data_IF_951868110719
#
_entry.id   IF_951868110719
#
_cell.length_a   1.000
_cell.length_b   1.000
_cell.length_c   1.000
_cell.angle_alpha   90.00
_cell.angle_beta   90.00
_cell.angle_gamma   90.00
#
_symmetry.space_group_name_H-M   'P 1'
#
loop_
_entity.id
_entity.type
_entity.pdbx_description
1 polymer ?
#
# COMPACT_ATOMS: atom_id res chain seq x y z
N UNK A 1 6.18 -2.69 9.67
CA UNK A 1 5.81 -3.44 9.95
C UNK A 1 5.98 -4.82 11.43
N UNK A 2 7.58 -5.16 10.59
CA UNK A 2 7.83 -6.27 11.80
C UNK A 2 8.55 -5.37 13.12
N UNK A 3 8.79 -4.22 13.02
CA UNK A 3 8.95 -3.22 14.58
C UNK A 3 7.63 -3.19 15.08
N UNK A 4 6.25 -3.33 14.68
CA UNK A 4 5.17 -3.44 15.21
C UNK A 4 4.82 -4.51 15.86
N UNK A 5 5.59 -5.75 15.70
CA UNK A 5 5.90 -6.83 16.32
C UNK A 5 6.58 -6.71 17.57
N UNK A 6 7.21 -6.02 17.89
CA UNK A 6 8.46 -5.52 18.95
C UNK A 6 8.00 -4.29 19.95
N UNK A 7 7.30 -3.27 19.27
CA UNK A 7 6.91 -2.25 19.88
C UNK A 7 5.28 -1.95 20.07
N UNK A 8 4.26 -2.85 19.91
CA UNK A 8 2.91 -2.63 19.84
C UNK A 8 2.45 -1.67 20.78
N UNK A 9 2.69 -1.36 21.72
CA UNK A 9 2.52 -0.28 22.36
C UNK A 9 2.55 1.20 21.88
N UNK A 10 3.75 1.23 20.47
CA UNK A 10 3.93 2.58 20.27
C UNK A 10 3.30 2.24 18.53
N UNK A 11 3.08 1.13 18.38
CA UNK A 11 2.47 0.88 16.87
C UNK A 11 0.65 1.18 17.55
N UNK A 12 0.31 1.31 18.51
CA UNK A 12 -1.10 1.28 19.13
C UNK A 12 -1.27 3.09 18.76
N UNK A 13 0.12 3.44 19.91
CA UNK A 13 0.22 4.78 20.08
C UNK A 13 0.02 5.91 18.69
N UNK A 14 0.38 5.53 17.53
CA UNK A 14 0.44 5.72 15.99
C UNK A 14 -0.59 5.47 15.48
N UNK A 15 -1.32 4.49 15.37
CA UNK A 15 -2.04 3.86 14.81
C UNK A 15 -3.79 3.62 15.10
N UNK A 16 -3.74 3.69 16.37
CA UNK A 16 -4.92 3.87 16.71
C UNK A 16 -5.75 4.86 17.72
N UNK A 17 -4.58 5.14 18.75
CA UNK A 17 -4.83 6.31 19.54
C UNK A 17 -4.74 7.96 18.70
N UNK A 18 -3.66 8.11 18.22
CA UNK A 18 -3.52 9.09 16.92
C UNK A 18 -4.64 9.51 16.32
N UNK A 19 -5.48 8.36 15.40
CA UNK A 19 -6.41 8.54 14.82
C UNK A 19 -7.83 8.75 15.46
N UNK A 20 -7.57 8.37 17.13
CA UNK A 20 -9.62 8.76 17.78
C UNK A 20 -8.87 10.08 18.14
N UNK A 21 -7.97 10.63 18.32
CA UNK A 21 -7.39 11.64 19.09
C UNK A 21 -7.64 12.56 17.54
N UNK A 22 -7.64 12.34 16.71
CA UNK A 22 -7.68 13.34 15.34
C UNK A 22 -9.07 13.37 15.35
N UNK A 23 -9.96 12.28 15.34
CA UNK A 23 -11.49 12.32 15.40
C UNK A 23 -11.73 13.08 15.86
N UNK A 24 -12.15 12.94 17.43
CA UNK A 24 -12.29 13.80 18.16
C UNK A 24 -12.22 15.20 17.83
N UNK A 25 -10.96 15.65 17.22
CA UNK A 25 -11.03 17.30 17.47
C UNK A 25 -11.56 16.87 16.35
N UNK A 26 -11.46 16.57 14.88
CA UNK A 26 -12.14 17.30 13.86
C UNK A 26 -13.74 17.00 14.17
N UNK A 27 -14.51 16.65 14.85
CA UNK A 27 -15.46 16.41 15.54
C UNK A 27 -16.19 17.71 16.11
N UNK A 28 -14.99 18.24 16.85
CA UNK A 28 -15.54 19.41 17.59
C UNK A 28 -15.26 20.30 16.43
N UNK A 29 -14.29 20.58 15.80
CA UNK A 29 -13.93 21.45 14.78
C UNK A 29 -15.28 21.50 13.29
N UNK A 30 -15.82 20.25 13.17
CA UNK A 30 -16.34 20.87 12.13
C UNK A 30 -15.55 20.27 10.66
N UNK A 31 -14.32 19.18 11.07
CA UNK A 31 -13.50 19.28 9.71
C UNK A 31 -13.60 17.62 9.49
N UNK A 32 -13.43 17.82 7.69
CA UNK A 32 -13.39 16.06 7.89
C UNK A 32 -12.09 15.46 7.68
N UNK A 33 -12.44 14.24 8.06
CA UNK A 33 -11.40 13.54 8.39
C UNK A 33 -10.94 12.20 7.32
N UNK A 34 -10.10 12.26 6.62
CA UNK A 34 -9.47 11.17 5.56
C UNK A 34 -8.37 9.91 6.56
N UNK A 35 -8.57 9.20 6.73
CA UNK A 35 -7.74 8.03 7.40
C UNK A 35 -7.73 7.02 6.64
N UNK A 36 -6.50 6.98 6.08
CA UNK A 36 -5.47 6.15 5.32
C UNK A 36 -5.03 4.36 6.30
N UNK A 37 -5.84 3.41 5.51
CA UNK A 37 -5.40 1.98 6.28
C UNK A 37 -5.12 1.17 5.22
N UNK A 38 -5.06 -0.23 5.51
CA UNK A 38 -4.22 -0.90 5.07
C UNK A 38 -4.86 -2.70 4.53
N UNK A 39 -4.40 -3.06 3.67
CA UNK A 39 -4.75 -4.48 3.80
C UNK A 39 -4.75 -5.39 4.19
N UNK A 40 -3.50 -5.24 4.86
CA UNK A 40 -3.75 -6.19 6.33
C UNK A 40 -4.63 -6.07 7.14
N UNK A 41 -5.73 -5.68 7.46
CA UNK A 41 -6.64 -6.29 7.98
C UNK A 41 -7.69 -7.17 7.54
N UNK A 42 -7.26 -7.92 6.66
CA UNK A 42 -7.56 -9.08 6.54
C UNK A 42 -6.77 -10.11 6.39
N UNK A 43 -6.99 -11.59 6.49
CA UNK A 43 -6.44 -12.52 6.65
C UNK A 43 -5.63 -13.36 5.62
N UNK A 44 -5.99 -13.10 4.22
CA UNK A 44 -5.50 -13.34 3.37
C UNK A 44 -5.90 -15.18 3.01
N UNK A 45 -6.82 -15.66 3.50
CA UNK A 45 -7.66 -16.76 3.39
C UNK A 45 -8.62 -16.56 2.01
N UNK A 46 -8.94 -15.66 1.59
CA UNK A 46 -9.93 -15.71 0.24
C UNK A 46 -9.13 -15.76 -1.24
N UNK A 47 -9.62 -16.58 -1.89
CA UNK A 47 -9.54 -16.24 -3.03
C UNK A 47 -9.77 -15.45 -4.40
N UNK A 48 -10.71 -14.55 -3.47
CA UNK A 48 -11.03 -13.33 -4.84
C UNK A 48 -11.02 -12.27 -4.35
N UNK A 49 -10.83 -10.82 -4.20
CA UNK A 49 -10.43 -9.43 -4.50
C UNK A 49 -11.70 -9.40 -3.29
N UNK A 50 -10.96 -9.10 -1.86
CA UNK A 50 -11.67 -8.26 -0.16
C UNK A 50 -12.30 -7.29 -1.02
N UNK A 51 -14.11 -7.62 -0.61
CA UNK A 51 -14.49 -6.36 -0.76
C UNK A 51 -14.41 -5.42 0.37
N UNK A 52 -14.71 -4.50 0.62
CA UNK A 52 -14.61 -3.22 1.65
C UNK A 52 -15.53 -3.47 2.94
N UNK A 53 -16.64 -4.47 2.14
CA UNK A 53 -17.16 -5.20 3.48
C UNK A 53 -16.91 -6.61 4.17
N UNK A 54 -16.04 -6.78 3.81
CA UNK A 54 -15.59 -8.38 4.04
C UNK A 54 -14.51 -8.14 5.23
N UNK A 55 -15.30 -9.48 6.14
CA UNK A 55 -15.09 -9.43 7.74
C UNK A 55 -13.33 -9.61 7.73
N UNK A 56 -12.57 -8.66 8.54
CA UNK A 56 -11.36 -8.33 9.05
C UNK A 56 -10.88 -9.38 9.70
N UNK A 57 -10.07 -9.90 9.49
CA UNK A 57 -9.25 -11.34 10.20
C UNK A 57 -7.80 -10.66 10.26
N UNK A 58 -7.04 -9.65 11.02
CA UNK A 58 -6.01 -9.38 10.84
C UNK A 58 -4.34 -10.42 11.91
N UNK A 59 -3.43 -10.62 10.84
CA UNK A 59 -2.77 -11.61 11.24
C UNK A 59 -1.76 -11.16 12.01
N UNK A 60 -1.14 -9.66 12.28
CA UNK A 60 -0.25 -8.98 12.70
C UNK A 60 -0.59 -8.00 13.32
N UNK A 61 0.50 -7.19 14.26
CA UNK A 61 0.41 -6.30 15.30
C UNK A 61 -0.05 -5.07 14.36
N UNK A 62 0.85 -4.74 13.19
CA UNK A 62 0.37 -3.77 12.33
C UNK A 62 -1.00 -3.59 11.98
N UNK A 63 -2.13 -4.37 11.53
CA UNK A 63 -2.80 -4.91 10.98
C UNK A 63 -3.80 -4.79 11.97
N UNK A 64 -3.74 -5.15 13.38
CA UNK A 64 -4.56 -5.11 14.43
C UNK A 64 -4.43 -3.67 14.33
N UNK A 65 -3.82 -3.20 15.17
CA UNK A 65 -3.53 -1.30 15.18
C UNK A 65 -4.26 -0.43 14.60
N UNK A 66 -3.89 -0.95 13.20
CA UNK A 66 -4.52 -0.13 12.02
C UNK A 66 -5.94 -0.46 12.22
N UNK A 67 -6.61 -1.23 11.80
CA UNK A 67 -8.03 -1.87 12.20
C UNK A 67 -8.86 -1.10 13.71
N UNK A 68 -8.16 -0.94 14.59
CA UNK A 68 -8.56 -0.44 15.74
C UNK A 68 -8.46 1.17 15.44
N UNK A 69 -7.53 1.79 14.73
CA UNK A 69 -7.82 2.90 14.01
C UNK A 69 -9.30 3.06 13.25
N UNK A 70 -8.89 2.52 12.31
CA UNK A 70 -10.39 2.55 11.48
C UNK A 70 -12.00 2.51 12.40
N UNK A 71 -11.89 1.68 13.37
CA UNK A 71 -12.98 1.69 14.23
C UNK A 71 -13.05 2.75 15.09
N UNK A 72 -11.60 3.46 15.65
CA UNK A 72 -12.11 4.92 16.70
C UNK A 72 -12.46 5.88 15.73
N UNK A 73 -11.77 5.87 14.34
CA UNK A 73 -12.42 7.07 13.61
C UNK A 73 -13.56 6.70 12.79
N UNK A 74 -14.34 5.72 12.65
CA UNK A 74 -15.54 5.66 12.03
C UNK A 74 -16.72 5.83 13.45
N UNK A 75 -16.19 5.51 14.83
CA UNK A 75 -17.19 5.82 16.06
C UNK A 75 -16.99 7.03 16.41
N UNK A 76 -15.93 7.68 16.51
CA UNK A 76 -16.29 9.44 16.62
C UNK A 76 -16.48 9.84 15.80
N UNK A 77 -16.15 9.48 14.57
CA UNK A 77 -16.67 10.50 13.57
C UNK A 77 -17.70 9.92 11.82
N UNK A 78 -18.49 9.18 12.21
CA UNK A 78 -19.26 8.76 11.54
C UNK A 78 -20.01 8.85 10.51
N UNK A 79 -20.02 10.29 10.46
CA UNK A 79 -20.63 11.34 9.34
C UNK A 79 -19.29 11.97 8.19
N UNK A 80 -18.72 12.27 8.98
CA UNK A 80 -17.74 13.16 8.67
C UNK A 80 -16.41 12.74 7.90
N UNK A 81 -16.19 11.32 8.07
CA UNK A 81 -15.12 10.97 7.84
C UNK A 81 -14.96 9.50 6.65
N UNK A 82 -13.75 9.44 6.07
CA UNK A 82 -13.37 8.64 5.35
C UNK A 82 -12.28 8.09 5.43
N UNK A 83 -12.54 6.12 5.05
CA UNK A 83 -11.42 5.19 5.65
C UNK A 83 -11.12 4.70 4.44
N UNK A 84 -9.90 4.79 3.95
CA UNK A 84 -9.44 4.23 2.95
C UNK A 84 -8.18 2.69 3.23
N UNK A 85 -8.77 1.93 2.46
CA UNK A 85 -7.47 0.72 2.62
C UNK A 85 -7.19 0.62 1.60
N UNK A 86 -5.82 0.49 1.63
CA UNK A 86 -4.52 0.47 0.21
C UNK A 86 -3.72 -0.52 0.45
N UNK A 87 -2.90 -0.76 -0.66
CA UNK A 87 -2.06 -1.87 -0.73
C UNK A 87 -0.78 -1.68 -0.72
N UNK A 88 0.59 -2.36 -0.72
CA UNK A 88 1.97 -2.11 -1.23
C UNK A 88 2.24 -0.92 -1.84
N UNK A 89 2.44 0.00 -1.26
CA UNK A 89 2.47 1.64 -1.21
C UNK A 89 3.98 2.01 -1.84
N UNK A 90 3.86 2.65 -3.23
CA UNK A 90 5.64 2.77 -3.34
C UNK A 90 5.35 4.46 -3.89
N UNK A 91 6.51 5.10 -4.08
CA UNK A 91 6.89 6.35 -4.40
C UNK A 91 8.26 6.27 -4.76
N UNK A 92 8.74 7.49 -5.72
CA UNK A 92 9.87 7.39 -6.19
C UNK A 92 11.13 7.96 -4.81
N UNK A 93 10.18 8.68 -4.10
CA UNK A 93 11.09 9.11 -2.62
C UNK A 93 10.78 8.44 -1.66
N UNK A 94 11.32 8.10 -0.19
CA UNK A 94 11.39 7.66 0.26
C UNK A 94 11.59 6.00 0.58
N UNK A 95 11.48 5.40 2.16
CA UNK A 95 11.65 4.35 2.27
C UNK A 95 10.07 3.39 1.94
N UNK A 96 10.83 2.63 0.98
CA UNK A 96 9.53 1.82 -0.14
C UNK A 96 10.32 0.55 -0.44
N UNK A 97 9.65 -0.51 -0.76
CA UNK A 97 9.59 -1.61 -1.97
C UNK A 97 10.73 -0.87 -3.20
N UNK A 98 10.42 -0.46 -3.80
CA UNK A 98 10.95 0.05 -5.24
C UNK A 98 12.36 0.79 -5.13
N UNK A 99 12.26 1.26 -3.68
CA UNK A 99 13.63 1.91 -3.82
C UNK A 99 14.70 1.01 -3.17
N UNK A 100 14.05 0.33 -1.85
CA UNK A 100 14.96 -1.00 -1.75
C UNK A 100 15.67 -2.06 -2.77
N UNK A 101 14.30 -2.09 -3.75
CA UNK A 101 14.98 -3.34 -5.00
C UNK A 101 16.00 -2.69 -6.02
N UNK A 102 15.49 -1.25 -6.20
CA UNK A 102 16.54 -0.18 -7.06
C UNK A 102 17.57 -0.84 -6.20
N UNK A 103 17.62 -0.23 -5.10
CA UNK A 103 19.56 -0.07 -4.69
C UNK A 103 19.88 -1.72 -4.17
N UNK A 104 19.52 -2.73 -4.16
CA UNK A 104 20.05 -3.99 -3.96
C UNK A 104 20.71 -4.21 -5.27
N UNK A 105 19.57 -4.20 -6.45
CA UNK A 105 19.79 -4.70 -7.51
C UNK A 105 21.06 -3.74 -8.20
N UNK A 106 21.35 -2.42 -7.39
CA UNK A 106 22.48 -2.22 -8.25
C UNK A 106 24.19 -2.68 -7.37
N UNK A 107 24.02 -3.49 -5.93
CA UNK A 107 24.53 -3.76 -5.58
C UNK A 107 25.31 -5.59 -5.58
N UNK A 108 23.59 -6.43 -6.21
CA UNK A 108 24.26 -7.42 -6.26
C UNK A 108 23.49 -8.22 -7.19
N UNK A 109 24.34 -9.12 -7.60
CA UNK A 109 24.20 -9.95 -8.73
C UNK A 109 23.23 -10.99 -8.96
N UNK A 110 22.31 -11.32 -8.31
CA UNK A 110 21.35 -12.43 -7.55
C UNK A 110 20.38 -11.58 -6.73
N UNK A 111 19.30 -11.25 -6.66
CA UNK A 111 18.25 -11.68 -5.57
C UNK A 111 17.02 -12.35 -5.25
N UNK A 112 17.08 -12.83 -4.14
CA UNK A 112 15.66 -13.62 -3.91
C UNK A 112 14.31 -12.95 -3.12
N UNK A 113 13.24 -13.16 -4.14
CA UNK A 113 11.95 -12.34 -3.60
C UNK A 113 11.06 -13.55 -3.60
N UNK A 114 10.11 -13.10 -2.07
CA UNK A 114 8.91 -13.93 -2.33
C UNK A 114 7.58 -13.70 -3.46
N UNK A 115 7.30 -14.88 -3.82
CA UNK A 115 6.32 -15.60 -5.00
C UNK A 115 5.25 -15.89 -4.54
N UNK A 116 4.77 -16.03 -3.51
CA UNK A 116 3.68 -16.85 -2.69
C UNK A 116 2.75 -15.50 -1.73
N UNK A 117 2.89 -14.48 -2.07
CA UNK A 117 2.25 -13.64 -1.74
C UNK A 117 1.94 -12.42 -2.45
N UNK A 118 0.21 -12.43 -2.88
CA UNK A 118 -0.40 -11.86 -3.56
C UNK A 118 -1.02 -10.60 -3.49
N UNK A 119 -0.75 -9.29 -4.24
CA UNK A 119 -1.67 -8.43 -3.81
C UNK A 119 -1.88 -7.11 -5.48
N UNK A 120 -1.28 -6.05 -4.86
CA UNK A 120 -1.46 -5.06 -5.86
C UNK A 120 -0.34 -3.87 -5.57
N UNK A 121 0.68 -3.77 -6.04
CA UNK A 121 1.38 -2.32 -6.01
C UNK A 121 0.36 -1.47 -5.87
N UNK A 122 0.96 -0.15 -5.66
CA UNK A 122 -0.07 0.90 -5.49
C UNK A 122 1.04 2.51 -5.59
N UNK A 123 1.02 3.02 -6.66
CA UNK A 123 1.31 4.75 -6.41
C UNK A 123 1.08 5.61 -5.91
N UNK A 124 2.02 6.24 -4.85
CA UNK A 124 1.13 6.95 -4.05
C UNK A 124 0.63 8.24 -4.84
N UNK A 125 0.80 8.65 -6.12
CA UNK A 125 0.67 9.20 -7.02
C UNK A 125 -0.80 9.35 -7.43
N UNK A 126 -1.17 7.93 -7.55
CA UNK A 126 -2.70 7.20 -8.41
C UNK A 126 -3.68 7.19 -6.48
N UNK A 127 -2.88 7.13 -5.57
CA UNK A 127 -3.70 7.44 -4.10
C UNK A 127 -3.94 8.43 -3.56
N UNK A 128 -2.89 9.76 -4.29
CA UNK A 128 -3.05 10.61 -3.62
C UNK A 128 -4.20 11.75 -4.69
N UNK A 129 -4.60 11.17 -5.75
CA UNK A 129 -5.17 11.90 -6.86
C UNK A 129 -6.51 10.99 -6.03
N UNK A 130 -7.11 10.29 -5.53
CA UNK A 130 -7.69 9.11 -4.83
C UNK A 130 -9.03 10.02 -3.47
N UNK A 131 -7.42 10.03 -2.79
CA UNK A 131 -7.65 11.05 -1.42
C UNK A 131 -8.07 12.21 -1.85
N UNK A 132 -7.88 13.12 -2.59
CA UNK A 132 -8.12 14.19 -3.09
C UNK A 132 -9.78 14.44 -3.75
N UNK A 133 -10.03 13.54 -4.63
CA UNK A 133 -11.61 13.51 -4.96
C UNK A 133 -12.00 12.77 -4.09
N UNK A 134 -11.70 11.81 -2.91
CA UNK A 134 -13.09 11.48 -1.94
C UNK A 134 -13.20 12.73 -0.86
N UNK A 135 -12.33 13.26 -0.79
CA UNK A 135 -12.02 14.57 0.12
C UNK A 135 -13.11 15.73 -0.41
N UNK A 136 -12.89 16.23 -1.68
CA UNK A 136 -13.88 17.29 -2.44
C UNK A 136 -15.13 16.61 -2.42
N UNK A 137 -15.57 14.97 -2.44
CA UNK A 137 -16.99 15.19 -2.19
C UNK A 137 -17.10 14.42 -1.30
N UNK A 138 -16.76 14.56 -0.05
CA UNK A 138 -17.36 14.23 1.35
C UNK A 138 -17.67 12.87 1.64
N UNK A 139 -17.15 11.99 1.07
CA UNK A 139 -17.38 10.73 0.38
C UNK A 139 -17.12 9.55 1.62
N UNK A 140 -17.99 10.29 2.80
CA UNK A 140 -18.20 9.46 3.86
C UNK A 140 -18.18 7.41 3.67
N UNK A 141 -17.87 6.86 4.75
CA UNK A 141 -17.40 5.64 4.91
C UNK A 141 -16.07 4.94 4.54
N UNK A 142 -16.27 3.69 4.68
CA UNK A 142 -15.33 2.79 4.25
C UNK A 142 -15.04 2.24 2.63
N UNK A 143 -13.62 2.74 1.77
CA UNK A 143 -13.04 2.52 0.71
C UNK A 143 -11.62 1.54 0.26
N UNK A 144 -11.86 1.11 -0.95
CA UNK A 144 -10.64 0.52 -1.05
C UNK A 144 -9.99 1.00 -2.35
N UNK A 145 -8.97 0.99 -2.39
CA UNK A 145 -8.08 1.77 -3.78
C UNK A 145 -6.58 0.74 -3.49
N UNK A 146 -6.46 -0.03 -4.67
CA UNK A 146 -5.14 -0.21 -5.14
C UNK A 146 -5.13 0.31 -6.41
N UNK A 147 -3.77 0.20 -7.30
CA UNK A 147 -3.51 0.08 -8.98
C UNK A 147 -4.07 -1.19 -9.18
N UNK A 148 -4.42 -1.29 -10.55
CA UNK A 148 -5.07 -2.43 -11.32
C UNK A 148 -4.57 -3.58 -11.97
N UNK A 149 -4.83 -4.67 -11.54
CA UNK A 149 -4.21 -6.02 -11.94
C UNK A 149 -3.54 -6.50 -10.58
N UNK A 150 -2.77 -7.50 -10.95
CA UNK A 150 -2.41 -8.74 -9.63
C UNK A 150 -1.36 -8.76 -9.93
N UNK A 151 -0.28 -8.76 -8.72
CA UNK A 151 1.59 -8.86 -8.58
C UNK A 151 1.76 -9.99 -7.01
N UNK A 152 2.66 -10.45 -7.49
CA UNK A 152 3.64 -10.85 -6.63
C UNK A 152 4.71 -10.08 -6.07
N UNK A 153 5.37 -9.85 -4.51
CA UNK A 153 6.24 -9.34 -4.39
C UNK A 153 7.41 -9.74 -5.57
N UNK A 154 7.96 -10.83 -5.61
CA UNK A 154 8.50 -11.47 -7.10
C UNK A 154 8.35 -10.54 -8.18
N UNK A 155 6.71 -10.70 -8.71
CA UNK A 155 6.79 -10.07 -10.24
C UNK A 155 7.05 -8.56 -10.48
N UNK A 156 6.66 -8.66 -8.94
CA UNK A 156 7.35 -6.36 -8.55
C UNK A 156 8.45 -6.26 -9.14
N UNK A 157 9.42 -7.07 -7.77
CA UNK A 157 10.99 -7.45 -8.45
C UNK A 157 11.24 -7.54 -9.74
N UNK A 158 10.56 -8.22 -10.36
CA UNK A 158 11.30 -8.72 -12.05
C UNK A 158 10.51 -7.35 -12.97
N UNK A 159 9.47 -6.41 -12.78
CA UNK A 159 9.00 -5.93 -13.22
C UNK A 159 10.02 -4.44 -13.20
N UNK A 160 10.31 -4.25 -12.03
CA UNK A 160 11.19 -3.43 -11.34
C UNK A 160 12.66 -3.24 -12.29
N UNK A 161 13.32 -4.70 -12.13
CA UNK A 161 14.23 -4.92 -12.97
C UNK A 161 14.17 -4.55 -14.16
N UNK A 162 13.43 -4.91 -15.22
CA UNK A 162 13.20 -5.34 -16.32
C UNK A 162 13.07 -3.27 -16.77
N UNK A 163 12.05 -2.51 -15.99
CA UNK A 163 11.53 -1.60 -16.27
C UNK A 163 12.75 -0.44 -15.76
N UNK A 164 13.34 -0.10 -14.95
CA UNK A 164 14.38 0.67 -14.86
C UNK A 164 15.72 0.42 -15.55
N UNK A 165 16.13 -0.93 -16.16
CA UNK A 165 17.01 -1.44 -16.76
C UNK A 165 16.64 -0.53 -18.49
N UNK A 166 15.42 -0.52 -19.18
CA UNK A 166 14.77 0.07 -19.93
C UNK A 166 15.27 0.92 -20.68
N UNK A 167 15.07 2.12 -19.03
CA UNK A 167 15.36 3.88 -18.90
C UNK A 167 16.54 4.25 -18.78
N UNK A 168 17.51 3.43 -18.45
CA UNK A 168 18.92 3.28 -18.04
C UNK A 168 19.12 3.64 -16.60
N UNK A 169 17.38 3.59 -15.52
CA UNK A 169 18.31 3.99 -14.29
C UNK A 169 18.97 2.77 -13.43
N UNK A 170 18.88 1.30 -14.02
CA UNK A 170 19.66 0.03 -13.47
C UNK A 170 20.58 -0.08 -14.79
N UNK A 171 21.99 -0.39 -15.14
CA UNK A 171 22.92 -0.58 -15.56
C UNK A 171 22.53 -1.78 -16.45
N UNK A 172 21.92 -3.03 -15.54
CA UNK A 172 21.77 -4.31 -16.17
C UNK A 172 20.69 -4.99 -15.28
N UNK A 173 20.04 -5.56 -15.69
CA UNK A 173 18.85 -6.43 -14.42
C UNK A 173 20.21 -7.63 -13.94
N UNK A 174 19.84 -7.89 -12.61
CA UNK A 174 20.36 -8.99 -11.90
C UNK A 174 19.18 -10.29 -12.21
N UNK A 175 19.95 -11.54 -11.84
CA UNK A 175 18.54 -12.54 -11.87
C UNK A 175 17.71 -12.41 -10.44
N UNK A 176 16.84 -12.27 -10.65
CA UNK A 176 15.58 -12.40 -9.56
C UNK A 176 14.79 -13.71 -9.27
N UNK A 177 14.97 -14.59 -8.17
CA UNK A 177 15.08 -16.09 -8.00
C UNK A 177 13.90 -15.64 -7.32
N UNK A 178 12.32 -16.49 -7.81
CA UNK A 178 10.92 -16.88 -6.59
C UNK A 178 11.40 -17.83 -5.58
N UNK A 179 10.97 -17.19 -4.33
CA UNK A 179 11.25 -18.09 -3.37
C UNK A 179 10.08 -18.30 -2.46
N UNK A 180 9.47 -19.25 -1.55
CA UNK A 180 8.66 -19.17 -0.91
C UNK A 180 8.34 -17.75 0.39
N UNK A 181 7.34 -17.88 1.07
CA UNK A 181 7.47 -17.20 2.24
C UNK A 181 7.89 -18.17 3.43
N UNK A 182 8.19 -19.12 2.87
CA UNK A 182 8.39 -20.20 4.55
C UNK A 182 10.20 -19.72 4.33
N UNK A 183 10.79 -19.64 3.24
CA UNK A 183 12.01 -19.31 3.16
C UNK A 183 12.75 -17.81 3.65
N UNK A 184 11.91 -16.67 3.90
CA UNK A 184 12.13 -15.77 3.80
C UNK A 184 11.25 -15.32 5.72
N UNK A 185 11.79 -15.99 6.52
CA UNK A 185 10.88 -15.64 7.79
C UNK A 185 11.37 -14.62 8.27
N UNK A 186 9.89 -13.57 8.88
CA UNK A 186 9.94 -12.33 9.37
C UNK A 186 8.99 -12.02 10.34
N UNK A 187 8.89 -11.10 11.36
CA UNK A 187 8.35 -10.95 12.65
C UNK A 187 7.09 -11.07 12.54
N UNK A 188 6.91 -9.94 11.69
CA UNK A 188 5.27 -9.86 11.10
C UNK A 188 4.56 -10.85 10.04
N UNK A 189 4.00 -11.63 10.65
CA UNK A 189 2.93 -12.91 9.33
C UNK A 189 2.15 -12.11 8.40
N UNK A 190 2.23 -11.98 7.17
CA UNK A 190 1.77 -11.09 5.98
C UNK A 190 0.62 -12.60 5.31
N UNK A 191 -0.62 -11.74 5.40
CA UNK A 191 -1.00 -12.68 4.35
C UNK A 191 -0.80 -13.14 3.29
N UNK A 192 -1.04 -14.43 2.66
CA UNK A 192 -0.89 -15.00 1.12
C UNK A 192 -1.38 -13.85 0.32
N UNK A 193 -2.59 -13.70 0.69
CA UNK A 193 -3.44 -12.58 -0.79
C UNK A 193 -4.59 -11.61 0.07
N UNK A 194 -4.23 -10.61 -0.41
CA UNK A 194 -4.41 -8.90 -0.01
C UNK A 194 -4.94 -8.47 -1.31
N UNK A 195 -5.83 -8.75 -2.24
CA UNK A 195 -5.74 -7.73 -3.02
C UNK A 195 -7.78 -7.60 -2.98
N UNK A 196 -7.74 -5.81 -2.99
CA UNK A 196 -8.76 -4.94 -2.78
C UNK A 196 -9.81 -4.84 -3.89
N UNK A 197 -10.88 -5.05 -3.67
CA UNK A 197 -11.87 -4.33 -4.48
C UNK A 197 -11.90 -3.11 -3.91
N UNK A 198 -11.59 -2.24 -5.67
CA UNK A 198 -11.91 -1.23 -5.61
C UNK A 198 -12.96 -0.51 -6.14
N UNK A 199 -14.08 -1.73 -6.85
CA UNK A 199 -14.84 -1.28 -7.93
C UNK A 199 -15.99 -0.50 -7.45
N UNK A 200 -16.31 -0.19 -6.06
CA UNK A 200 -17.02 0.45 -6.05
C UNK A 200 -16.94 2.02 -5.88
N UNK A 201 -15.08 2.35 -5.23
CA UNK A 201 -14.51 3.50 -5.32
C UNK A 201 -14.36 4.31 -6.98
N UNK A 202 -14.12 2.97 -7.75
CA UNK A 202 -13.76 3.23 -8.99
C UNK A 202 -15.21 4.39 -9.53
N UNK A 203 -16.77 3.37 -9.65
CA UNK A 203 -17.97 3.50 -9.64
C UNK A 203 -18.14 5.34 -8.86
N UNK A 204 -17.83 5.44 -8.09
CA UNK A 204 -18.05 6.75 -7.08
C UNK A 204 -17.79 7.56 -7.82
N UNK A 205 -16.32 7.75 -7.99
CA UNK A 205 -15.09 8.91 -8.31
C UNK A 205 -15.28 9.07 -9.84
N UNK A 206 -15.83 8.00 -10.39
CA UNK A 206 -16.15 7.64 -12.14
C UNK A 206 -14.57 7.81 -12.60
N UNK A 207 -13.51 7.33 -11.78
CA UNK A 207 -12.52 6.95 -12.39
C UNK A 207 -11.90 5.19 -12.42
N UNK A 208 -10.89 4.93 -13.44
CA UNK A 208 -10.17 3.87 -13.35
C UNK A 208 -9.02 4.05 -13.16
N UNK A 209 -8.49 3.12 -11.88
CA UNK A 209 -7.09 2.54 -11.74
C UNK A 209 -6.07 2.71 -12.71
N UNK A 210 -4.90 2.81 -13.21
CA UNK A 210 -4.13 2.27 -14.12
C UNK A 210 -3.37 1.22 -13.52
N UNK A 211 -3.21 0.07 -14.88
CA UNK A 211 -2.43 -1.09 -14.30
C UNK A 211 -1.02 -0.66 -13.37
N UNK A 212 -0.82 -1.94 -12.44
CA UNK A 212 0.67 -1.56 -11.83
C UNK A 212 1.88 -1.36 -12.29
N UNK A 213 1.78 -2.34 -13.63
CA UNK A 213 3.12 -1.71 -14.38
C UNK A 213 2.94 -0.65 -14.87
N UNK A 214 2.34 0.13 -15.55
CA UNK A 214 2.32 1.29 -16.19
C UNK A 214 2.64 2.51 -15.11
N UNK A 215 1.82 2.55 -13.85
CA UNK A 215 2.19 3.48 -12.66
C UNK A 215 3.60 3.62 -12.34
N UNK A 216 4.03 1.90 -12.23
CA UNK A 216 5.65 1.69 -12.36
C UNK A 216 6.76 2.28 -13.17
N UNK A 217 6.13 2.04 -14.60
CA UNK A 217 6.62 2.89 -15.31
C UNK A 217 6.67 5.21 -15.30
N UNK A 218 5.48 5.02 -15.22
CA UNK A 218 5.60 6.42 -14.98
C UNK A 218 6.35 6.94 -13.49
N UNK A 219 6.60 6.29 -12.81
CA UNK A 219 7.02 6.93 -11.62
C UNK A 219 9.05 6.54 -11.27
N UNK A 220 8.89 5.31 -12.72
CA UNK A 220 10.64 5.98 -12.24
C UNK A 220 10.79 6.15 -13.59
N UNK A 221 10.12 6.70 -14.70
CA UNK A 221 10.54 7.85 -15.60
C UNK A 221 10.88 8.75 -14.29
N UNK A 222 9.96 9.54 -13.71
CA UNK A 222 9.89 10.33 -12.55
C UNK A 222 11.85 10.56 -12.31
N UNK A 223 12.15 9.39 -11.47
CA UNK A 223 13.43 8.92 -10.95
C UNK A 223 14.52 9.18 -12.12
N UNK A 224 14.43 8.75 -13.18
CA UNK A 224 15.41 9.01 -14.31
C UNK A 224 15.61 10.69 -14.34
N UNK A 225 14.28 11.15 -14.45
CA UNK A 225 14.21 12.75 -14.64
C UNK A 225 15.07 13.77 -13.60
N UNK A 226 14.87 12.96 -12.84
CA UNK A 226 15.59 14.18 -11.29
C UNK A 226 17.48 13.36 -10.91
N UNK A 227 17.65 12.29 -11.62
CA UNK A 227 19.03 11.71 -11.48
C UNK A 227 19.41 12.34 -12.68
N UNK A 228 19.19 12.74 -13.89
CA UNK A 228 19.73 13.49 -14.96
C UNK A 228 20.16 15.30 -14.56
N UNK A 229 21.46 15.34 -15.14
CA UNK A 229 22.39 16.40 -14.88
C UNK A 229 21.32 17.48 -15.56
N UNK A 230 21.07 18.56 -14.82
CA UNK A 230 20.52 19.69 -15.62
C UNK A 230 21.39 20.36 -16.75
N UNK A 231 20.21 20.68 -17.74
CA UNK A 231 20.89 20.83 -19.52
C UNK A 231 21.83 21.84 -19.09
#
# INVERSE_FOLDING_TARGET
MDDAEEELDVARLANAFGPAVLAVACRNMGIWLVQVSTDYVFDGEQSHPYAPSAATNPLSAYGVTKLEGEQAVTRELPAHSTVIRTSWLYAAEGRNFLNTMLRLMRSRPQLTVVSDQIGAPTSVTGLARVLWALTRRRACGLYHWCDSGVASWYDFAVAIAEEATAIGVLASSPSIVPIASAEYPTAARRPRYSLLDKRDTERLLGISALHWRRALRETLSGIAKEGAPPP
#
